data_IF_315038964753
#
_entry.id   IF_315038964753
#
_cell.length_a   1.000
_cell.length_b   1.000
_cell.length_c   1.000
_cell.angle_alpha   90.00
_cell.angle_beta   90.00
_cell.angle_gamma   90.00
#
_symmetry.space_group_name_H-M   'P 1'
#
loop_
_entity.id
_entity.type
_entity.pdbx_description
1 polymer ?
#
# COMPACT_ATOMS: atom_id res chain seq x y z
N UNK A 1 11.94 -10.14 -10.69
CA UNK A 1 10.34 -10.12 -10.52
C UNK A 1 10.39 -8.49 -9.72
N UNK A 2 9.10 -7.54 -10.21
CA UNK A 2 9.29 -6.39 -9.52
C UNK A 2 8.32 -6.18 -8.14
N UNK A 3 8.49 -5.45 -7.45
CA UNK A 3 7.87 -5.10 -6.24
C UNK A 3 7.11 -3.90 -5.96
N UNK A 4 6.07 -3.67 -5.97
CA UNK A 4 5.02 -3.06 -5.25
C UNK A 4 5.37 -2.38 -4.13
N UNK A 5 5.44 -1.42 -3.28
CA UNK A 5 5.50 -0.92 -1.70
C UNK A 5 4.62 0.01 -1.98
N UNK A 6 3.73 0.05 -1.17
CA UNK A 6 2.89 1.04 -1.07
C UNK A 6 2.50 1.53 -0.13
N UNK A 7 3.03 2.81 0.35
CA UNK A 7 3.01 3.59 1.85
C UNK A 7 1.72 4.95 1.95
N UNK A 8 1.36 5.34 3.30
CA UNK A 8 0.52 6.25 3.32
C UNK A 8 0.82 7.69 2.98
N UNK A 9 1.83 7.82 3.47
CA UNK A 9 2.49 9.61 2.88
C UNK A 9 3.62 9.61 2.19
N UNK A 10 3.87 10.47 1.65
CA UNK A 10 4.90 11.01 0.60
C UNK A 10 6.12 10.92 1.71
N UNK A 11 6.38 11.31 3.03
CA UNK A 11 8.03 11.40 3.88
C UNK A 11 8.08 9.54 3.90
N UNK A 12 7.34 8.58 4.10
CA UNK A 12 7.25 7.15 3.91
C UNK A 12 8.03 6.56 2.54
N UNK A 13 6.88 6.83 1.82
CA UNK A 13 7.47 6.76 0.25
C UNK A 13 9.12 7.08 -0.02
N UNK A 14 9.41 8.59 0.43
CA UNK A 14 10.64 8.85 0.18
C UNK A 14 11.63 8.07 1.04
N UNK A 15 11.42 7.59 2.33
CA UNK A 15 12.26 6.98 3.11
C UNK A 15 12.09 5.63 2.61
N UNK A 16 11.29 5.06 2.49
CA UNK A 16 11.51 3.36 1.19
C UNK A 16 12.61 3.72 0.33
N UNK A 17 12.31 5.00 -0.70
CA UNK A 17 12.98 5.15 -2.26
C UNK A 17 14.41 5.06 -1.73
N UNK A 18 14.60 5.61 -0.75
CA UNK A 18 16.56 6.34 -0.47
C UNK A 18 16.71 5.39 0.37
N UNK A 19 16.09 3.82 1.16
CA UNK A 19 16.31 2.66 1.20
C UNK A 19 17.17 1.49 0.12
N UNK A 20 16.86 1.99 -0.84
CA UNK A 20 17.04 0.51 -2.50
C UNK A 20 18.39 1.51 -2.80
N UNK A 21 18.41 2.56 -2.54
CA UNK A 21 19.76 3.36 -3.27
C UNK A 21 19.32 3.66 -4.78
N UNK A 22 20.41 4.42 -5.77
CA UNK A 22 20.63 3.91 -7.21
C UNK A 22 19.88 5.18 -7.40
N UNK A 23 19.48 5.91 -9.10
CA UNK A 23 19.04 6.64 -9.43
C UNK A 23 17.46 6.34 -9.52
N UNK A 24 16.49 7.30 -9.33
CA UNK A 24 15.05 6.79 -8.75
C UNK A 24 14.39 8.07 -10.07
N UNK A 25 13.90 7.07 -10.94
CA UNK A 25 12.52 7.65 -12.00
C UNK A 25 11.03 7.92 -11.49
N UNK A 26 10.97 9.21 -11.56
CA UNK A 26 9.60 9.68 -11.30
C UNK A 26 9.06 9.10 -11.93
N UNK A 27 7.23 8.53 -12.13
CA UNK A 27 6.32 8.01 -13.19
C UNK A 27 5.60 8.43 -12.37
N UNK A 28 4.42 9.60 -13.29
CA UNK A 28 2.37 9.96 -12.92
C UNK A 28 2.14 8.90 -13.16
N UNK A 29 0.89 8.53 -12.51
CA UNK A 29 -0.23 7.70 -11.71
C UNK A 29 -1.44 8.24 -12.10
N UNK A 30 -2.65 7.81 -12.45
CA UNK A 30 -3.60 9.08 -12.62
C UNK A 30 -3.98 8.74 -10.61
N UNK A 31 -3.90 9.76 -9.97
CA UNK A 31 -3.33 10.55 -8.38
C UNK A 31 -2.71 10.07 -7.46
N UNK A 32 -1.72 9.57 -8.18
CA UNK A 32 -0.38 9.11 -7.48
C UNK A 32 1.00 9.41 -8.24
N UNK A 33 1.95 10.00 -7.24
CA UNK A 33 3.75 9.86 -7.87
C UNK A 33 4.58 8.33 -7.71
N UNK A 34 4.60 7.58 -8.68
CA UNK A 34 5.72 6.08 -8.24
C UNK A 34 6.51 6.53 -8.68
N UNK A 35 7.54 6.44 -7.49
CA UNK A 35 9.33 6.34 -7.46
C UNK A 35 9.92 5.25 -8.18
N UNK A 36 10.27 4.76 -9.09
CA UNK A 36 11.21 3.34 -9.89
C UNK A 36 12.61 3.72 -9.20
N UNK A 37 12.72 2.18 -8.46
CA UNK A 37 14.31 2.23 -8.14
C UNK A 37 14.64 0.46 -8.48
N UNK A 38 15.37 0.46 -9.27
CA UNK A 38 15.49 -0.87 -9.92
C UNK A 38 14.12 -1.63 -9.76
N UNK A 39 14.31 -2.47 -9.62
CA UNK A 39 12.90 -3.25 -9.22
C UNK A 39 11.92 -3.43 -8.49
N UNK A 40 12.29 -1.84 -7.60
CA UNK A 40 11.08 -1.91 -6.85
C UNK A 40 10.28 -0.53 -7.35
N UNK A 41 9.07 -0.44 -7.09
CA UNK A 41 8.06 0.66 -7.59
C UNK A 41 7.83 1.32 -6.43
N UNK A 42 7.60 2.52 -5.76
CA UNK A 42 7.31 2.67 -4.58
C UNK A 42 6.65 3.76 -4.70
N UNK A 43 5.11 3.74 -3.51
CA UNK A 43 4.12 5.21 -4.14
C UNK A 43 3.14 5.23 -3.11
N UNK A 44 2.75 6.60 -2.43
CA UNK A 44 2.62 7.43 -1.43
C UNK A 44 0.60 6.96 -1.70
N UNK A 45 0.03 5.74 -0.96
CA UNK A 45 -1.67 5.80 -1.67
C UNK A 45 -2.68 6.40 -0.97
N UNK A 46 -1.97 7.26 -0.27
CA UNK A 46 -2.69 8.29 0.70
C UNK A 46 -3.31 7.55 1.92
N UNK A 47 -3.92 8.90 2.93
CA UNK A 47 -4.34 8.21 4.19
C UNK A 47 -6.09 7.79 3.99
N UNK A 48 -6.16 6.50 4.44
CA UNK A 48 -7.22 5.79 4.63
C UNK A 48 -7.90 5.07 3.70
N UNK A 49 -8.64 3.86 3.68
CA UNK A 49 -8.67 2.70 2.87
C UNK A 49 -9.38 3.36 1.29
N UNK A 50 -9.62 4.06 0.69
CA UNK A 50 -10.46 4.35 -0.47
C UNK A 50 -8.96 4.93 -1.32
N UNK A 51 -8.38 5.89 -0.54
CA UNK A 51 -7.71 6.52 -1.65
C UNK A 51 -6.38 5.25 -1.66
N UNK A 52 -5.54 4.91 -0.37
CA UNK A 52 -4.67 3.77 -0.67
C UNK A 52 -5.39 2.71 -1.86
N UNK A 53 -6.61 2.24 -1.69
CA UNK A 53 -6.98 0.95 -2.20
C UNK A 53 -6.45 1.72 -4.04
N UNK A 54 -7.54 2.66 -4.48
CA UNK A 54 -7.30 3.37 -5.66
C UNK A 54 -6.17 3.38 -6.39
N UNK A 55 -5.06 4.39 -5.90
CA UNK A 55 -3.77 4.21 -6.36
C UNK A 55 -3.20 3.03 -6.30
N UNK A 56 -3.36 2.02 -5.31
CA UNK A 56 -2.51 -0.04 -5.85
C UNK A 56 -3.28 -0.35 -6.64
N UNK A 57 -4.73 -0.22 -6.77
CA UNK A 57 -4.95 -0.26 -7.88
C UNK A 57 -4.99 0.27 -9.79
N UNK A 58 -4.78 1.43 -9.40
CA UNK A 58 -4.10 1.91 -10.76
C UNK A 58 -2.90 1.88 -11.28
N UNK A 59 -1.66 1.35 -10.10
CA UNK A 59 -0.04 1.03 -10.35
C UNK A 59 -0.49 -0.35 -10.47
N UNK A 60 -1.22 -1.21 -10.23
CA UNK A 60 -1.33 -2.73 -10.96
C UNK A 60 -1.91 -2.94 -11.65
N UNK A 61 -3.00 -2.33 -12.32
CA UNK A 61 -3.24 -2.11 -13.62
C UNK A 61 -2.01 -1.35 -14.81
N UNK A 62 -1.53 -0.26 -14.37
CA UNK A 62 -0.66 -0.13 -15.54
C UNK A 62 0.86 -0.29 -15.50
N UNK A 63 0.85 -1.89 -14.52
CA UNK A 63 2.07 -2.96 -14.81
C UNK A 63 1.51 -4.09 -15.30
N UNK A 64 0.10 -4.28 -15.79
CA UNK A 64 -0.75 -5.64 -16.28
C UNK A 64 0.27 -6.21 -17.35
N UNK A 65 -0.59 -7.09 -18.01
CA UNK A 65 -0.07 -7.85 -19.26
C UNK A 65 -0.78 -7.09 -20.18
N UNK A 66 -1.99 -6.91 -19.97
CA UNK A 66 -2.60 -5.40 -21.06
C UNK A 66 -2.05 -4.43 -21.15
N UNK A 67 -0.51 -3.55 -20.36
CA UNK A 67 -0.76 -2.26 -20.39
C UNK A 67 0.52 -2.80 -21.28
N UNK A 68 0.45 -1.40 -21.94
CA UNK A 68 1.59 -0.71 -23.05
C UNK A 68 2.87 -1.48 -22.82
N UNK A 69 3.34 -1.72 -22.02
CA UNK A 69 4.78 -1.97 -21.19
C UNK A 69 4.39 -2.76 -20.35
N UNK A 70 4.08 -4.05 -20.56
CA UNK A 70 3.57 -5.39 -19.56
C UNK A 70 4.93 -5.47 -18.83
N UNK A 71 4.62 -5.21 -17.40
CA UNK A 71 5.40 -5.54 -16.22
C UNK A 71 5.07 -5.78 -15.10
N UNK A 72 4.61 -7.14 -14.44
CA UNK A 72 3.57 -7.42 -13.71
C UNK A 72 4.76 -7.55 -11.90
N UNK A 73 3.48 -7.01 -11.32
CA UNK A 73 4.27 -7.23 -9.84
C UNK A 73 3.93 -8.45 -9.51
N UNK A 74 5.15 -9.21 -9.08
CA UNK A 74 5.14 -10.31 -8.25
C UNK A 74 4.81 -10.07 -6.67
N UNK A 75 4.84 -9.11 -5.88
CA UNK A 75 4.55 -8.82 -4.89
C UNK A 75 4.31 -7.35 -4.90
N UNK A 76 2.69 -7.04 -3.57
CA UNK A 76 2.87 -5.51 -3.10
C UNK A 76 3.11 -5.77 -1.60
N UNK A 77 3.48 -4.85 -1.11
CA UNK A 77 3.89 -4.77 0.07
C UNK A 77 3.43 -3.40 0.73
N UNK A 78 2.33 -3.29 1.90
CA UNK A 78 1.42 -2.64 2.70
C UNK A 78 2.82 -1.92 3.74
N UNK A 79 3.52 -0.65 3.75
CA UNK A 79 4.63 -0.09 4.68
C UNK A 79 4.21 0.81 5.01
N UNK A 80 4.67 1.25 6.42
CA UNK A 80 3.91 2.22 6.75
C UNK A 80 4.31 2.45 8.33
N UNK A 81 4.38 3.64 9.20
CA UNK A 81 4.29 3.80 10.46
C UNK A 81 3.00 3.27 10.95
N UNK A 82 2.85 2.39 11.93
CA UNK A 82 1.47 2.48 12.98
C UNK A 82 1.22 2.38 14.27
N UNK A 83 0.13 2.54 15.00
CA UNK A 83 0.28 2.04 16.30
C UNK A 83 -0.24 0.93 16.78
N UNK A 84 0.95 0.36 18.31
CA UNK A 84 0.91 -0.70 18.92
C UNK A 84 0.46 -0.37 20.19
N UNK A 85 0.04 -1.78 20.81
CA UNK A 85 -0.34 -2.57 21.82
C UNK A 85 0.35 -2.71 22.52
N UNK A 86 0.50 -2.38 23.85
CA UNK A 86 1.65 -2.91 24.80
C UNK A 86 0.50 -4.02 25.06
N UNK A 87 1.72 -5.06 26.08
CA UNK A 87 3.35 -5.14 25.69
C UNK A 87 3.54 -5.57 24.61
N UNK A 88 2.70 -6.05 23.45
CA UNK A 88 3.26 -6.69 22.25
C UNK A 88 3.83 -5.99 20.81
N UNK A 89 3.51 -4.70 20.88
CA UNK A 89 4.78 -3.75 20.09
C UNK A 89 5.12 -2.38 20.66
N UNK A 90 6.44 -2.37 21.52
CA UNK A 90 6.84 -1.06 22.14
C UNK A 90 7.49 -0.28 20.95
N UNK A 91 7.55 1.10 21.41
CA UNK A 91 7.80 1.85 20.15
C UNK A 91 9.50 1.39 19.72
N UNK A 92 9.29 1.75 17.82
CA UNK A 92 10.60 1.27 17.83
C UNK A 92 10.27 -0.47 16.97
N UNK A 93 9.29 -0.88 17.13
CA UNK A 93 8.68 -2.49 16.79
C UNK A 93 8.69 -1.80 15.48
N UNK A 94 9.23 -3.59 14.47
CA UNK A 94 9.09 -3.85 13.41
C UNK A 94 8.19 -5.15 13.37
N UNK A 95 7.03 -4.99 12.59
CA UNK A 95 5.90 -6.20 12.67
C UNK A 95 6.01 -6.10 11.16
N UNK A 96 5.59 -7.26 10.78
CA UNK A 96 4.66 -8.01 9.77
C UNK A 96 3.19 -8.62 10.51
N UNK A 97 2.56 -7.97 9.59
CA UNK A 97 1.23 -8.70 9.90
C UNK A 97 0.80 -9.95 9.57
N UNK A 98 0.04 -10.84 9.89
CA UNK A 98 -0.70 -11.86 9.36
C UNK A 98 -1.76 -11.85 9.05
N UNK A 99 -2.71 -10.65 9.59
CA UNK A 99 -4.11 -10.88 9.05
C UNK A 99 -4.41 -8.75 8.97
N UNK A 100 -5.14 -8.58 8.32
CA UNK A 100 -5.58 -7.13 7.76
C UNK A 100 -6.75 -7.01 8.46
N UNK A 101 -7.20 -6.55 9.42
CA UNK A 101 -8.39 -6.02 9.85
C UNK A 101 -9.47 -4.48 9.98
N UNK A 102 -10.18 -4.63 9.15
CA UNK A 102 -10.75 -2.89 9.45
C UNK A 102 -11.71 -3.41 10.70
N UNK A 103 -11.57 -2.55 11.68
CA UNK A 103 -12.77 -2.84 12.73
C UNK A 103 -13.65 -1.70 13.04
N UNK A 104 -13.64 -1.04 11.82
CA UNK A 104 -14.51 0.50 11.97
C UNK A 104 -14.97 0.53 10.51
N UNK A 105 -14.91 -0.68 9.48
CA UNK A 105 -15.41 -0.67 8.55
C UNK A 105 -16.84 -1.52 8.28
N UNK A 106 -18.05 -1.11 8.39
CA UNK A 106 -19.06 -2.25 7.96
C UNK A 106 -20.25 -1.25 7.60
N UNK A 107 -21.40 -1.99 7.97
CA UNK A 107 -23.24 -1.85 7.54
C UNK A 107 -23.89 -2.26 8.64
N UNK A 108 -24.31 -1.19 8.86
CA UNK A 108 -26.30 -1.52 9.93
C UNK A 108 -26.74 -2.44 8.27
N UNK A 109 -27.34 -3.37 9.36
CA UNK A 109 -28.04 -4.30 9.03
C UNK A 109 -29.67 -4.68 9.69
N UNK A 110 -30.26 -5.17 9.46
CA UNK A 110 -32.13 -5.72 10.19
C UNK A 110 -31.13 -6.52 11.51
N UNK A 111 -30.58 -7.68 11.32
CA UNK A 111 -29.38 -8.05 12.28
C UNK A 111 -28.28 -7.72 13.16
N UNK A 112 -28.16 -6.40 12.84
CA UNK A 112 -27.26 -5.34 13.64
C UNK A 112 -25.89 -5.09 12.95
N UNK A 113 -25.14 -4.70 13.61
CA UNK A 113 -23.53 -4.34 12.80
C UNK A 113 -23.42 -5.41 11.78
N UNK A 114 -23.03 -5.36 10.38
CA UNK A 114 -22.07 -6.47 10.05
C UNK A 114 -20.87 -5.68 9.18
N UNK A 115 -19.46 -5.93 9.62
CA UNK A 115 -18.34 -5.82 9.50
C UNK A 115 -18.15 -6.06 8.03
N UNK A 116 -17.42 -4.98 7.30
CA UNK A 116 -17.17 -4.93 6.07
C UNK A 116 -16.65 -6.20 5.19
N UNK A 117 -16.26 -7.06 5.61
CA UNK A 117 -15.49 -8.83 5.67
C UNK A 117 -16.47 -9.33 5.34
N UNK A 118 -17.64 -9.33 5.55
CA UNK A 118 -18.87 -10.04 5.60
C UNK A 118 -20.12 -8.98 4.79
N UNK A 119 -19.74 -7.89 3.96
CA UNK A 119 -20.75 -7.20 2.67
C UNK A 119 -20.48 -7.77 1.45
N UNK A 120 -19.40 -8.41 1.71
CA UNK A 120 -19.27 -9.20 0.29
C UNK A 120 -18.16 -10.24 -0.27
#
# INVERSE_FOLDING_TARGET
MRVLVVTAVPVERDAVTRAFGGGTEVLALPGAELHRTGAFDVLAGGVGPAAAAASTAFALASASPAAADPSPYGLVVSAGIGGGFAPAAPLGSLVVASAIVAADLGAETPDGFAPVTALG
#
